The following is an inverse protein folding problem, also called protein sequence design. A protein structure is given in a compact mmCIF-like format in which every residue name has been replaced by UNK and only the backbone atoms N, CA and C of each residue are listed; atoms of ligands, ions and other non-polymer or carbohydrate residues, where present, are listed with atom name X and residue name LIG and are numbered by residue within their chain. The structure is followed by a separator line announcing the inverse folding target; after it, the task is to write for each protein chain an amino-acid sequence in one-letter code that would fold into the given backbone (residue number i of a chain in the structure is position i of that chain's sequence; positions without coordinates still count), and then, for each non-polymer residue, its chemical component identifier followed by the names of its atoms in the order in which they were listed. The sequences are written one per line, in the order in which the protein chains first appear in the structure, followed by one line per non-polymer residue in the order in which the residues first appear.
data_IF_242125130585
#
_entry.id   IF_242125130585
#
_cell.length_a   1.000
_cell.length_b   1.000
_cell.length_c   1.000
_cell.angle_alpha   90.00
_cell.angle_beta   90.00
_cell.angle_gamma   90.00
#
_symmetry.space_group_name_H-M   'P 1'
#
loop_
_entity.id
_entity.type
_entity.pdbx_description
1 polymer ?
#
# COMPACT_ATOMS: atom_id res chain seq x y z
N UNK A 1 -39.85 48.73 -2.57
CA UNK A 1 -40.06 47.37 -3.08
C UNK A 1 -39.16 46.46 -3.22
N UNK A 2 -39.10 45.46 -1.69
CA UNK A 2 -37.61 44.41 -1.62
C UNK A 2 -38.13 44.00 -0.15
N UNK A 3 -38.85 43.41 0.04
CA UNK A 3 -39.40 42.66 1.47
C UNK A 3 -39.95 41.34 1.22
N UNK A 4 -39.99 40.82 0.02
CA UNK A 4 -40.43 39.61 -0.56
C UNK A 4 -39.23 38.33 -0.72
N UNK A 5 -37.99 38.45 -0.48
CA UNK A 5 -36.64 37.72 -0.89
C UNK A 5 -36.62 36.85 0.39
N UNK A 6 -36.67 37.41 1.67
CA UNK A 6 -35.92 36.47 2.58
C UNK A 6 -36.58 35.59 3.45
N UNK A 7 -37.82 35.88 3.01
CA UNK A 7 -38.73 34.08 3.66
C UNK A 7 -38.51 32.72 2.83
N UNK A 8 -38.31 32.84 1.87
CA UNK A 8 -38.54 31.80 1.12
C UNK A 8 -36.99 30.64 1.38
N UNK A 9 -35.91 31.77 2.06
CA UNK A 9 -34.84 30.95 2.02
C UNK A 9 -34.98 30.45 3.36
N UNK A 10 -35.46 30.71 4.41
CA UNK A 10 -35.54 29.69 5.81
C UNK A 10 -36.40 28.78 6.07
N UNK A 11 -37.42 28.94 5.22
CA UNK A 11 -38.55 27.94 4.74
C UNK A 11 -37.55 26.80 4.64
N UNK A 12 -36.93 26.43 3.51
CA UNK A 12 -36.38 25.43 2.78
C UNK A 12 -34.68 24.74 3.28
N UNK A 13 -34.11 26.03 4.23
CA UNK A 13 -33.46 25.40 5.47
C UNK A 13 -33.53 24.61 6.67
N UNK A 14 -35.02 24.78 6.91
CA UNK A 14 -35.76 24.42 8.25
C UNK A 14 -36.00 23.10 8.01
N UNK A 15 -37.05 23.08 6.87
CA UNK A 15 -37.17 21.97 6.57
C UNK A 15 -36.22 20.40 5.99
N UNK A 16 -35.22 20.72 5.31
CA UNK A 16 -33.59 19.97 5.17
C UNK A 16 -33.05 19.67 6.02
N UNK A 17 -32.95 20.48 7.79
CA UNK A 17 -32.55 20.09 8.61
C UNK A 17 -33.34 18.81 9.65
N UNK A 18 -34.50 19.34 9.17
CA UNK A 18 -35.84 18.09 9.89
C UNK A 18 -35.40 16.56 9.27
N UNK A 19 -35.54 16.30 8.25
CA UNK A 19 -35.36 15.76 7.10
C UNK A 19 -34.17 14.62 7.39
N UNK A 20 -32.55 15.33 7.45
CA UNK A 20 -31.72 14.35 8.00
C UNK A 20 -31.81 14.06 9.49
N UNK A 21 -32.55 14.67 10.33
CA UNK A 21 -33.05 14.32 11.89
C UNK A 21 -33.69 13.08 12.13
N UNK A 22 -34.56 12.75 11.05
CA UNK A 22 -35.24 11.58 11.45
C UNK A 22 -34.95 10.71 10.66
N UNK A 23 -34.34 10.61 9.42
CA UNK A 23 -33.96 9.55 8.59
C UNK A 23 -32.21 8.71 9.21
N UNK A 24 -31.64 9.66 10.07
CA UNK A 24 -30.44 9.50 10.98
C UNK A 24 -30.78 8.35 12.26
N UNK A 25 -32.11 8.75 12.97
CA UNK A 25 -32.62 8.61 13.83
C UNK A 25 -33.62 7.04 13.61
N UNK A 26 -34.22 6.81 12.23
CA UNK A 26 -34.73 5.57 11.83
C UNK A 26 -32.99 4.76 11.26
N UNK A 27 -32.45 4.27 10.33
CA UNK A 27 -31.50 4.15 10.14
C UNK A 27 -30.35 3.55 11.42
N UNK A 28 -30.62 4.32 12.47
CA UNK A 28 -30.10 3.74 13.89
C UNK A 28 -31.08 3.18 14.50
N UNK A 29 -31.96 3.24 14.49
CA UNK A 29 -33.63 1.88 14.83
C UNK A 29 -32.93 0.89 14.05
N UNK A 30 -33.14 0.50 12.96
CA UNK A 30 -32.93 -0.67 12.33
C UNK A 30 -31.60 -1.41 12.55
N UNK A 31 -30.64 -0.35 12.84
CA UNK A 31 -29.58 -1.15 12.90
C UNK A 31 -29.55 -2.21 14.30
N UNK A 32 -30.26 -1.48 15.25
CA UNK A 32 -30.19 -2.20 16.40
C UNK A 32 -31.12 -3.42 16.38
N UNK A 33 -31.92 -3.64 15.42
CA UNK A 33 -33.20 -4.66 15.40
C UNK A 33 -32.54 -5.91 14.63
N UNK A 34 -31.88 -5.42 13.44
CA UNK A 34 -30.87 -6.13 12.87
C UNK A 34 -29.70 -7.12 13.69
N UNK A 35 -29.17 -6.17 14.66
CA UNK A 35 -27.94 -7.02 15.44
C UNK A 35 -28.79 -7.87 16.59
N UNK A 36 -29.98 -7.62 17.02
CA UNK A 36 -30.83 -8.64 17.84
C UNK A 36 -30.93 -9.84 17.32
N UNK A 37 -31.75 -9.56 16.38
CA UNK A 37 -32.03 -10.81 15.35
C UNK A 37 -30.84 -11.82 14.98
N UNK A 38 -29.73 -11.12 14.61
CA UNK A 38 -28.44 -11.93 14.18
C UNK A 38 -28.20 -12.59 15.51
N UNK A 39 -28.26 -12.02 17.06
CA UNK A 39 -27.47 -12.99 18.13
C UNK A 39 -28.64 -14.03 18.66
N UNK A 40 -29.96 -13.88 18.26
CA UNK A 40 -30.96 -15.38 19.00
C UNK A 40 -30.57 -16.11 17.53
N UNK A 41 -30.43 -15.73 16.42
CA UNK A 41 -30.19 -16.97 15.22
C UNK A 41 -28.68 -17.82 15.91
N UNK A 42 -27.90 -17.15 16.11
CA UNK A 42 -26.37 -17.86 16.41
C UNK A 42 -26.56 -18.37 17.75
N UNK A 43 -27.91 -18.05 18.56
CA UNK A 43 -27.75 -18.61 20.17
C UNK A 43 -28.07 -20.20 19.53
N UNK A 44 -29.10 -20.44 19.04
CA UNK A 44 -29.72 -21.40 18.36
C UNK A 44 -29.30 -22.53 17.58
N UNK A 45 -28.42 -22.07 16.94
CA UNK A 45 -27.08 -22.98 15.81
C UNK A 45 -26.38 -23.44 16.81
N UNK A 46 -25.87 -23.13 17.98
CA UNK A 46 -25.03 -23.60 18.78
C UNK A 46 -25.21 -25.01 19.53
N UNK A 47 -26.74 -24.94 19.53
CA UNK A 47 -27.27 -25.75 20.45
C UNK A 47 -27.55 -27.40 19.87
N UNK A 48 -27.75 -27.07 18.53
CA UNK A 48 -28.16 -28.77 17.50
C UNK A 48 -26.81 -28.67 16.76
N UNK A 49 -25.49 -28.22 16.21
CA UNK A 49 -24.20 -28.42 16.34
C UNK A 49 -23.25 -29.46 16.70
N UNK A 50 -24.06 -29.64 17.84
CA UNK A 50 -23.16 -30.91 18.48
C UNK A 50 -22.94 -32.33 18.46
N UNK A 51 -24.06 -32.97 17.31
CA UNK A 51 -24.50 -34.24 17.06
C UNK A 51 -23.83 -34.91 15.94
N UNK A 52 -22.85 -33.95 15.40
CA UNK A 52 -22.36 -34.53 13.41
C UNK A 52 -20.70 -34.21 14.09
N UNK A 53 -19.70 -34.54 15.21
CA UNK A 53 -18.47 -35.11 14.58
C UNK A 53 -18.21 -35.88 13.96
N UNK A 54 -18.35 -35.85 12.58
CA UNK A 54 -17.42 -36.15 11.35
C UNK A 54 -16.33 -36.14 11.24
N UNK A 55 -15.45 -37.59 11.77
CA UNK A 55 -14.21 -37.48 11.44
C UNK A 55 -13.64 -36.93 10.19
N UNK A 56 -14.21 -36.12 9.87
CA UNK A 56 -13.29 -35.47 8.65
C UNK A 56 -11.96 -35.29 8.98
N UNK A 57 -10.72 -36.53 8.61
CA UNK A 57 -9.32 -36.20 8.62
C UNK A 57 -8.90 -34.79 8.00
N UNK A 58 -9.00 -33.81 9.00
CA UNK A 58 -8.43 -33.13 8.54
C UNK A 58 -6.84 -32.88 8.07
N UNK A 59 -5.98 -33.52 6.90
CA UNK A 59 -5.29 -32.95 6.40
C UNK A 59 -4.90 -31.43 6.49
N UNK A 60 -4.25 -30.76 7.19
CA UNK A 60 -4.20 -29.49 7.87
C UNK A 60 -3.25 -28.96 6.42
N UNK A 61 -3.65 -28.75 5.42
CA UNK A 61 -2.55 -28.05 4.35
C UNK A 61 -1.01 -28.09 4.74
N UNK A 62 -0.38 -28.51 4.39
CA UNK A 62 0.95 -28.15 4.89
C UNK A 62 1.57 -27.14 3.54
N UNK A 63 1.01 -26.06 4.23
CA UNK A 63 1.16 -24.24 3.78
C UNK A 63 2.82 -24.64 4.11
N UNK A 64 3.68 -25.21 3.78
CA UNK A 64 5.16 -24.77 4.23
C UNK A 64 4.88 -24.01 2.95
N UNK A 65 4.85 -22.75 3.09
CA UNK A 65 4.99 -21.23 2.73
C UNK A 65 6.31 -21.02 2.52
N UNK A 66 7.29 -21.34 1.79
CA UNK A 66 8.43 -20.73 1.02
C UNK A 66 7.91 -19.61 1.08
N UNK A 67 8.24 -18.57 2.19
CA UNK A 67 8.53 -17.30 2.27
C UNK A 67 9.51 -16.44 1.05
N UNK A 68 9.59 -17.09 -0.16
CA UNK A 68 10.04 -16.48 -0.80
C UNK A 68 10.40 -14.36 -0.56
N UNK A 69 11.24 -14.54 0.43
CA UNK A 69 11.73 -13.49 0.65
C UNK A 69 12.19 -12.10 -0.45
N UNK A 70 11.20 -10.90 -0.97
CA UNK A 70 11.80 -10.35 -1.84
C UNK A 70 13.06 -9.92 -2.08
N UNK A 71 13.87 -9.98 -2.77
CA UNK A 71 15.12 -9.65 -2.93
C UNK A 71 14.79 -8.31 -3.68
N UNK A 72 16.01 -6.94 -3.31
CA UNK A 72 16.23 -5.64 -3.59
C UNK A 72 15.83 -5.57 -5.58
N UNK A 73 16.54 -6.49 -5.95
CA UNK A 73 16.62 -6.66 -7.62
C UNK A 73 15.09 -7.53 -7.91
N UNK A 74 14.32 -8.09 -7.17
CA UNK A 74 13.44 -9.01 -7.59
C UNK A 74 12.26 -7.54 -7.44
N UNK A 75 12.35 -7.10 -6.33
CA UNK A 75 11.52 -5.58 -6.19
C UNK A 75 11.50 -4.61 -7.21
N UNK A 76 12.79 -3.90 -7.70
CA UNK A 76 12.88 -3.30 -8.72
C UNK A 76 12.29 -4.40 -10.14
N UNK A 77 12.61 -5.24 -10.66
CA UNK A 77 12.23 -5.71 -11.43
C UNK A 77 10.60 -6.28 -11.76
N UNK A 78 9.85 -6.47 -10.68
CA UNK A 78 8.44 -6.33 -10.61
C UNK A 78 7.80 -5.02 -10.46
N UNK A 79 8.23 -3.82 -10.24
CA UNK A 79 7.97 -2.62 -10.15
C UNK A 79 8.25 -1.40 -11.32
N UNK A 80 9.09 -1.77 -12.05
CA UNK A 80 10.01 -1.31 -13.40
C UNK A 80 9.02 -2.06 -14.51
N UNK A 81 9.24 -0.86 -15.39
CA UNK A 81 8.55 -1.52 -17.18
C UNK A 81 10.43 -2.17 -17.40
N UNK A 82 9.99 -3.40 -18.44
CA UNK A 82 11.56 -4.43 -18.31
C UNK A 82 12.58 -3.53 -18.85
N UNK A 83 12.39 -2.45 -19.47
CA UNK A 83 13.38 -2.22 -20.21
C UNK A 83 14.42 -1.11 -18.98
N UNK A 84 13.44 -0.23 -18.40
CA UNK A 84 13.73 0.61 -17.27
C UNK A 84 14.90 -0.10 -16.28
N UNK A 85 13.84 -1.41 -15.98
CA UNK A 85 14.56 -2.51 -15.42
C UNK A 85 16.22 -2.84 -15.72
N UNK A 86 16.01 -3.30 -16.94
CA UNK A 86 17.48 -3.64 -17.40
C UNK A 86 18.36 -2.80 -17.69
N UNK A 87 18.29 -1.01 -17.46
CA UNK A 87 19.23 -0.01 -17.28
C UNK A 87 19.33 -0.37 -16.06
N UNK A 88 17.95 -0.25 -14.94
CA UNK A 88 18.38 0.17 -13.64
C UNK A 88 19.65 -1.15 -13.09
N UNK A 89 19.24 -2.02 -13.69
CA UNK A 89 20.52 -3.75 -13.53
C UNK A 89 21.47 -3.40 -13.53
N UNK A 90 22.55 -2.83 -14.73
CA UNK A 90 23.38 -2.69 -15.09
C UNK A 90 24.05 -1.72 -14.51
N UNK A 91 23.40 -0.71 -14.28
CA UNK A 91 23.64 0.53 -12.92
C UNK A 91 24.20 -0.07 -11.81
N UNK A 92 23.00 -0.35 -11.32
CA UNK A 92 23.42 -1.03 -9.91
C UNK A 92 24.65 -2.06 -9.66
N UNK A 93 24.42 -3.19 -10.80
CA UNK A 93 25.80 -3.79 -10.91
C UNK A 93 26.90 -3.07 -10.86
N UNK A 94 26.81 -1.79 -11.51
CA UNK A 94 28.19 -1.01 -11.68
C UNK A 94 28.56 -0.40 -10.45
N UNK A 95 27.58 0.17 -9.36
CA UNK A 95 27.38 1.20 -8.61
C UNK A 95 27.76 0.14 -7.41
N UNK A 96 27.33 -1.06 -7.00
CA UNK A 96 27.17 -1.37 -5.61
C UNK A 96 27.67 -3.19 -5.84
N UNK A 97 27.48 -3.57 -7.14
CA UNK A 97 26.73 -5.09 -7.42
C UNK A 97 25.82 -5.68 -6.44
N UNK A 98 24.65 -4.79 -6.45
CA UNK A 98 23.65 -4.44 -5.74
C UNK A 98 23.90 -4.97 -4.18
N UNK A 99 24.60 -4.40 -3.64
CA UNK A 99 25.02 -4.94 -2.40
C UNK A 99 24.66 -3.67 -1.09
N UNK A 100 23.94 -4.23 -0.80
CA UNK A 100 22.93 -3.11 0.45
C UNK A 100 24.18 -2.73 1.36
N UNK A 101 24.74 -3.11 1.79
CA UNK A 101 25.85 -2.91 2.90
C UNK A 101 27.53 -2.37 2.23
N UNK A 102 27.41 -1.59 0.90
CA UNK A 102 28.17 -1.08 -0.10
C UNK A 102 28.39 0.10 0.42
N UNK A 103 29.47 0.49 0.95
CA UNK A 103 30.02 1.63 1.17
C UNK A 103 31.38 2.14 0.60
N UNK A 104 30.66 3.51 0.02
CA UNK A 104 32.40 4.17 -0.80
C UNK A 104 32.57 5.54 -0.19
N UNK A 105 33.01 5.94 1.06
CA UNK A 105 33.23 7.08 1.74
C UNK A 105 31.81 7.87 1.94
N UNK A 106 30.89 9.09 1.60
CA UNK A 106 30.14 9.48 2.01
C UNK A 106 28.69 8.74 0.92
N UNK A 107 28.95 7.37 0.27
CA UNK A 107 28.11 6.90 -0.75
C UNK A 107 27.57 5.91 -0.09
N UNK A 108 26.93 5.37 0.03
CA UNK A 108 26.32 3.97 0.77
C UNK A 108 25.28 3.02 -0.38
N UNK A 109 24.99 1.80 -0.14
CA UNK A 109 24.07 1.28 -0.13
C UNK A 109 23.83 1.03 -1.89
N UNK A 110 23.07 0.17 -2.19
CA UNK A 110 22.93 -0.61 -3.61
C UNK A 110 23.11 0.66 -4.92
N UNK A 111 22.29 1.99 -4.77
CA UNK A 111 22.26 3.26 -5.38
C UNK A 111 23.75 3.92 -5.12
N UNK A 112 24.80 3.65 -4.67
CA UNK A 112 26.00 4.79 -3.80
C UNK A 112 25.41 6.15 -3.64
N UNK A 113 24.16 6.13 -3.27
CA UNK A 113 23.72 7.56 -3.45
C UNK A 113 23.93 8.24 -1.71
N UNK A 114 24.39 9.44 -1.64
CA UNK A 114 25.08 10.69 -0.81
C UNK A 114 23.50 11.02 0.19
N UNK A 115 23.17 9.60 1.10
CA UNK A 115 22.25 10.04 1.69
C UNK A 115 22.30 9.00 3.03
N UNK A 116 22.52 9.65 4.21
CA UNK A 116 22.75 9.05 5.55
C UNK A 116 21.53 8.32 5.39
N UNK A 117 20.26 8.18 4.99
CA UNK A 117 19.48 7.12 5.30
C UNK A 117 19.73 6.08 4.46
N UNK A 118 20.25 6.06 3.24
CA UNK A 118 20.85 4.59 3.05
C UNK A 118 21.56 4.32 3.79
N UNK A 119 22.41 4.03 4.50
CA UNK A 119 23.40 3.36 5.65
C UNK A 119 22.43 2.65 6.45
N UNK A 120 21.18 2.53 6.77
CA UNK A 120 20.20 2.08 7.76
C UNK A 120 19.05 1.81 7.20
N UNK A 121 18.61 1.75 5.26
CA UNK A 121 17.52 1.32 4.72
C UNK A 121 17.72 0.22 4.57
N UNK A 122 16.55 -0.76 4.26
CA UNK A 122 16.78 -1.98 3.72
C UNK A 122 17.38 -1.64 2.22
N UNK A 123 17.58 -3.25 1.87
CA UNK A 123 17.74 -3.07 0.73
C UNK A 123 16.60 -2.78 -0.65
N UNK A 124 15.98 -3.50 -0.55
CA UNK A 124 13.78 -2.72 -0.98
C UNK A 124 13.99 -1.35 -0.63
N UNK A 125 14.03 -0.55 0.33
CA UNK A 125 14.24 0.45 0.26
C UNK A 125 14.95 1.53 -0.41
N UNK A 126 16.02 1.04 -0.15
CA UNK A 126 17.82 1.74 -1.01
C UNK A 126 17.30 2.07 -2.44
N UNK A 127 16.40 0.44 -2.94
CA UNK A 127 16.59 0.26 -4.47
C UNK A 127 14.91 1.75 -4.83
N UNK A 128 14.29 2.16 -3.99
CA UNK A 128 13.25 3.02 -3.95
C UNK A 128 13.34 4.28 -3.83
N UNK A 129 14.55 4.15 -2.65
CA UNK A 129 14.94 5.72 -3.00
C UNK A 129 15.83 6.16 -4.06
N UNK A 130 16.68 5.07 -4.41
CA UNK A 130 17.50 5.13 -6.00
C UNK A 130 16.15 5.64 -7.11
N UNK A 131 15.34 4.58 -7.01
CA UNK A 131 14.33 5.16 -8.55
C UNK A 131 14.52 6.48 -8.05
N UNK A 132 13.49 6.64 -7.20
CA UNK A 132 12.73 7.93 -7.25
C UNK A 132 14.08 8.93 -7.50
N UNK A 133 15.44 9.12 -6.73
CA UNK A 133 16.25 9.80 -7.44
C UNK A 133 16.62 9.93 -8.96
N UNK A 134 16.65 8.67 -9.49
CA UNK A 134 16.95 8.57 -10.99
C UNK A 134 16.08 9.21 -11.65
N UNK A 135 14.74 9.27 -10.99
CA UNK A 135 13.59 9.43 -12.24
C UNK A 135 14.05 11.12 -11.67
N UNK A 136 13.87 11.69 -10.66
CA UNK A 136 13.99 13.25 -10.35
C UNK A 136 15.35 13.63 -11.50
N UNK A 137 16.20 13.13 -11.16
CA UNK A 137 17.79 13.93 -11.73
C UNK A 137 17.65 13.79 -13.26
N UNK A 138 17.49 12.56 -13.90
CA UNK A 138 18.12 11.91 -15.28
C UNK A 138 16.46 12.03 -15.88
N UNK A 139 15.51 11.90 -15.71
CA UNK A 139 13.93 11.73 -16.40
C UNK A 139 13.80 9.75 -15.91
N UNK A 140 14.59 8.87 -16.11
CA UNK A 140 14.68 7.54 -16.33
C UNK A 140 15.95 7.16 -15.87
N UNK A 141 15.38 5.57 -15.53
CA UNK A 141 16.79 4.76 -15.13
C UNK A 141 17.58 4.57 -16.63
N UNK A 142 17.03 4.52 -17.75
CA UNK A 142 18.14 4.51 -19.23
C UNK A 142 18.66 5.53 -19.29
N UNK A 143 18.35 7.25 -18.67
CA UNK A 143 18.49 8.21 -18.69
C UNK A 143 20.18 7.91 -17.68
N UNK A 144 19.77 7.87 -16.51
CA UNK A 144 20.37 7.99 -15.20
C UNK A 144 21.64 6.57 -15.88
N UNK A 145 21.66 5.29 -16.61
CA UNK A 145 22.61 4.93 -17.02
C UNK A 145 23.47 5.49 -18.50
N UNK A 146 22.65 6.03 -18.97
CA UNK A 146 23.31 6.98 -20.54
C UNK A 146 24.53 7.70 -19.63
N UNK A 147 24.27 8.64 -18.48
CA UNK A 147 24.54 9.64 -17.85
C UNK A 147 25.97 9.16 -17.53
N UNK A 148 25.61 8.09 -16.13
CA UNK A 148 27.02 6.78 -15.63
C UNK A 148 27.81 6.41 -16.88
N UNK A 149 27.54 5.70 -17.98
CA UNK A 149 28.44 4.82 -19.59
C UNK A 149 29.25 6.58 -20.03
N UNK A 150 28.74 8.04 -19.54
CA UNK A 150 29.08 8.87 -19.95
C UNK A 150 30.84 9.63 -19.70
N UNK A 151 29.90 9.86 -17.77
CA UNK A 151 30.64 10.82 -16.98
C UNK A 151 31.41 9.26 -15.49
N UNK A 152 30.73 8.49 -15.97
CA UNK A 152 31.01 7.26 -14.74
C UNK A 152 31.11 7.43 -13.77
N UNK A 153 29.67 8.45 -13.31
CA UNK A 153 28.89 8.51 -12.12
C UNK A 153 27.57 8.75 -12.03
N UNK A 154 26.57 8.64 -11.41
CA UNK A 154 25.21 9.28 -11.16
C UNK A 154 24.53 10.30 -10.46
#
# INVERSE_FOLDING_TARGET
MQTHRTTRGLTRAFIQTLDRGITLNLLKCFRHFAQAAARIACAVVSVLGILFISAANAVAPIHDGIQIQQTPKMYAKANLPLQEYKCLAILYGKESAWNERANNGPHWGIPQGRSIYLKTASGIDQVKWGIRYNENRYGSMCDALKHFKKWNWH
#
